data_IF_448157924014
#
_entry.id   IF_448157924014
#
_cell.length_a   1.000
_cell.length_b   1.000
_cell.length_c   1.000
_cell.angle_alpha   90.00
_cell.angle_beta   90.00
_cell.angle_gamma   90.00
#
_symmetry.space_group_name_H-M   'P 1'
#
loop_
_entity.id
_entity.type
_entity.pdbx_description
1 polymer ?
#
# COMPACT_ATOMS: atom_id res chain seq x y z
N UNK A 1 -18.62 12.45 -12.88
CA UNK A 1 -18.46 10.49 -13.28
C UNK A 1 -18.64 10.54 -11.64
N UNK A 2 -19.58 9.69 -11.33
CA UNK A 2 -20.31 9.47 -9.85
C UNK A 2 -18.88 8.03 -9.50
N UNK A 3 -18.64 8.41 -8.45
CA UNK A 3 -17.94 7.03 -7.57
C UNK A 3 -18.52 6.16 -7.62
N UNK A 4 -19.55 6.04 -7.19
CA UNK A 4 -20.20 5.33 -6.42
C UNK A 4 -20.25 3.99 -6.78
N UNK A 5 -19.89 3.17 -8.20
CA UNK A 5 -19.99 1.56 -8.66
C UNK A 5 -18.61 1.43 -8.28
N UNK A 6 -16.89 2.59 -8.49
CA UNK A 6 -16.19 2.03 -7.99
C UNK A 6 -15.93 1.85 -6.70
N UNK A 7 -16.70 2.41 -5.74
CA UNK A 7 -16.92 2.67 -4.01
C UNK A 7 -17.53 0.97 -4.00
N UNK A 8 -18.81 0.87 -4.51
CA UNK A 8 -18.97 -0.72 -4.58
C UNK A 8 -18.54 -2.03 -4.84
N UNK A 9 -17.61 -1.65 -6.07
CA UNK A 9 -16.51 -2.22 -6.24
C UNK A 9 -15.33 -2.69 -5.26
N UNK A 10 -14.71 -1.57 -4.79
CA UNK A 10 -14.02 -1.70 -3.44
C UNK A 10 -14.15 -2.51 -2.48
N UNK A 11 -15.63 -2.12 -2.42
CA UNK A 11 -16.03 -2.80 -0.75
C UNK A 11 -16.64 -4.49 -1.20
N UNK A 12 -16.83 -4.60 -1.99
CA UNK A 12 -17.35 -6.18 -2.91
C UNK A 12 -15.74 -7.00 -2.66
N UNK A 13 -14.55 -6.17 -3.51
CA UNK A 13 -13.13 -6.76 -3.34
C UNK A 13 -12.81 -6.90 -2.14
N UNK A 14 -12.94 -6.17 -0.74
CA UNK A 14 -12.79 -6.33 0.23
C UNK A 14 -13.18 -7.55 1.01
N UNK A 15 -14.68 -7.86 1.27
CA UNK A 15 -15.27 -8.93 1.30
C UNK A 15 -14.77 -10.09 0.47
N UNK A 16 -14.27 -10.71 -0.39
CA UNK A 16 -13.73 -11.52 -0.82
C UNK A 16 -12.00 -11.94 -0.98
N UNK A 17 -11.92 -10.87 -0.52
CA UNK A 17 -9.82 -10.89 0.14
C UNK A 17 -9.98 -12.03 1.64
N UNK A 18 -8.72 -13.21 1.71
CA UNK A 18 -8.97 -13.63 2.40
C UNK A 18 -8.26 -12.70 3.78
N UNK A 19 -8.99 -12.48 4.50
CA UNK A 19 -8.39 -11.60 5.65
C UNK A 19 -7.91 -12.38 6.28
N UNK A 20 -7.69 -13.29 6.55
CA UNK A 20 -7.16 -14.22 7.61
C UNK A 20 -5.55 -14.38 7.33
N UNK A 21 -5.35 -14.28 5.55
CA UNK A 21 -4.20 -14.68 5.67
C UNK A 21 -3.58 -13.11 5.53
N UNK A 22 -4.13 -11.81 5.67
CA UNK A 22 -3.63 -10.60 5.86
C UNK A 22 -3.14 -10.68 7.84
N UNK A 23 -3.97 -11.16 8.19
CA UNK A 23 -3.86 -10.72 10.11
C UNK A 23 -2.90 -11.87 10.40
N UNK A 24 -2.72 -13.16 9.69
CA UNK A 24 -1.56 -14.00 10.26
C UNK A 24 -0.20 -13.46 9.71
N UNK A 25 0.00 -12.39 8.80
CA UNK A 25 1.03 -11.74 8.98
C UNK A 25 0.94 -10.04 9.59
N UNK A 26 -0.08 -10.08 10.42
CA UNK A 26 -0.15 -8.83 11.61
C UNK A 26 -1.04 -7.94 10.40
N UNK A 27 -1.23 -7.80 9.37
CA UNK A 27 -2.01 -6.89 8.23
C UNK A 27 -3.37 -6.11 8.61
N UNK A 28 -3.92 -5.14 8.66
CA UNK A 28 -4.98 -4.91 8.32
C UNK A 28 -5.83 -4.24 6.62
N UNK A 29 -7.07 -4.24 6.54
CA UNK A 29 -7.30 -3.85 5.11
C UNK A 29 -8.50 -3.13 5.54
N UNK A 30 -8.51 -1.96 4.96
CA UNK A 30 -9.54 -0.99 5.02
C UNK A 30 -10.31 -0.18 3.71
N UNK A 31 -10.96 -0.49 3.62
CA UNK A 31 -11.52 1.01 2.08
C UNK A 31 -12.15 2.48 2.89
N UNK A 32 -11.46 3.28 2.21
CA UNK A 32 -11.30 4.57 2.66
C UNK A 32 -11.93 5.41 1.55
N UNK A 33 -12.57 6.93 2.04
CA UNK A 33 -12.59 7.52 1.10
C UNK A 33 -11.67 8.98 1.25
N UNK A 34 -11.11 9.32 0.80
CA UNK A 34 -9.44 10.14 0.87
C UNK A 34 -9.32 11.01 -0.12
N UNK A 35 -8.74 12.40 0.29
CA UNK A 35 -8.31 12.82 -0.88
C UNK A 35 -9.36 13.18 -1.68
N UNK A 36 -10.41 13.23 -1.91
CA UNK A 36 -11.41 12.76 -3.39
C UNK A 36 -11.62 11.59 -4.25
N UNK A 37 -10.63 10.48 -3.35
CA UNK A 37 -10.35 9.34 -4.23
C UNK A 37 -10.78 7.84 -3.05
N UNK A 38 -11.09 7.03 -3.56
CA UNK A 38 -11.83 5.74 -3.34
C UNK A 38 -10.53 4.91 -3.26
N UNK A 39 -9.85 4.68 -2.25
CA UNK A 39 -8.53 3.73 -1.62
C UNK A 39 -8.96 2.42 -0.78
N UNK A 40 -8.41 1.44 -1.14
CA UNK A 40 -8.21 0.18 -0.54
C UNK A 40 -6.72 0.47 0.12
N UNK A 41 -6.63 0.06 1.41
CA UNK A 41 -5.64 0.31 2.25
C UNK A 41 -5.00 -0.97 2.83
N UNK A 42 -3.84 -1.26 2.47
CA UNK A 42 -3.55 -2.88 3.57
C UNK A 42 -2.24 -1.80 4.49
N UNK A 43 -2.18 -2.37 5.79
CA UNK A 43 -1.59 -1.67 6.73
C UNK A 43 -1.14 -2.63 8.18
N UNK A 44 -0.17 -2.12 8.61
CA UNK A 44 0.30 -3.02 10.19
C UNK A 44 0.09 -2.20 10.89
N UNK A 45 -0.75 -2.28 12.32
CA UNK A 45 -0.77 -1.66 13.05
C UNK A 45 0.69 -0.96 14.03
N UNK A 46 1.44 -2.14 13.76
CA UNK A 46 3.12 -1.83 14.40
C UNK A 46 3.78 -0.88 13.13
N UNK A 47 3.48 -0.41 11.79
CA UNK A 47 3.91 0.37 10.92
C UNK A 47 4.01 1.37 11.28
N UNK A 48 3.40 2.02 12.78
CA UNK A 48 2.95 3.30 12.90
C UNK A 48 3.29 4.00 13.99
N UNK A 49 3.39 5.49 14.34
CA UNK A 49 3.68 6.00 15.48
C UNK A 49 2.65 5.99 16.28
N UNK A 50 1.49 5.84 15.78
CA UNK A 50 0.31 5.92 16.88
C UNK A 50 -0.81 4.48 16.65
N UNK A 51 -0.58 3.62 17.16
CA UNK A 51 -1.57 2.15 16.48
C UNK A 51 -2.68 2.09 16.52
N UNK A 52 -3.17 2.70 17.93
CA UNK A 52 -4.77 3.58 17.94
C UNK A 52 -5.39 4.08 16.56
N UNK A 53 -4.40 4.86 15.66
CA UNK A 53 -5.35 5.32 14.52
C UNK A 53 -4.36 4.96 13.15
N UNK A 54 -4.17 3.83 13.05
CA UNK A 54 -2.77 3.55 12.02
C UNK A 54 -2.91 4.31 10.51
N UNK A 55 -4.04 4.36 10.37
CA UNK A 55 -3.93 5.39 8.69
C UNK A 55 -3.92 6.68 9.05
N UNK A 56 -4.56 7.13 10.16
CA UNK A 56 -4.81 8.94 10.65
C UNK A 56 -2.95 9.59 10.63
N UNK A 57 -2.28 8.63 11.65
CA UNK A 57 -0.76 8.59 11.60
C UNK A 57 -0.28 9.44 11.69
N UNK A 58 0.70 10.63 11.76
CA UNK A 58 1.43 11.20 10.99
C UNK A 58 2.66 10.05 10.46
N UNK A 59 3.56 9.54 11.35
CA UNK A 59 4.34 8.31 10.79
C UNK A 59 3.54 7.07 10.45
N UNK A 60 3.84 6.39 9.27
CA UNK A 60 3.20 5.37 8.86
C UNK A 60 3.67 4.76 7.66
N UNK A 61 3.84 3.58 7.29
CA UNK A 61 3.87 2.53 6.38
C UNK A 61 2.31 1.93 5.84
N UNK A 62 1.76 2.34 4.49
CA UNK A 62 0.75 1.79 4.13
C UNK A 62 0.87 0.96 2.29
N UNK A 63 0.14 0.52 2.27
CA UNK A 63 -0.02 0.02 0.53
C UNK A 63 -1.36 0.76 0.12
N UNK A 64 -1.84 1.25 -1.02
CA UNK A 64 -2.71 1.82 -1.43
C UNK A 64 -2.97 0.99 -2.95
N UNK A 65 -4.22 1.10 -2.95
CA UNK A 65 -5.04 0.97 -4.29
C UNK A 65 -6.00 1.77 -4.42
N UNK A 66 -5.93 2.96 -5.33
CA UNK A 66 -6.87 3.67 -5.27
C UNK A 66 -7.55 4.56 -6.94
N UNK A 67 -8.33 5.10 -6.93
CA UNK A 67 -9.19 5.59 -7.94
C UNK A 67 -10.34 6.87 -7.75
N UNK A 68 -9.40 8.17 -8.53
CA UNK A 68 -10.32 8.91 -8.68
C UNK A 68 -11.21 9.27 -9.85
N UNK A 69 -11.23 10.74 -10.25
CA UNK A 69 -12.10 11.56 -11.43
C UNK A 69 -11.14 11.29 -12.32
N UNK A 70 -9.89 11.79 -11.79
CA UNK A 70 -8.14 12.07 -12.63
C UNK A 70 -8.25 10.26 -13.21
N UNK A 71 -8.08 9.40 -12.47
CA UNK A 71 -7.42 8.36 -13.13
C UNK A 71 -8.24 7.19 -13.96
N UNK A 72 -9.85 7.45 -13.78
CA UNK A 72 -10.66 6.99 -14.45
C UNK A 72 -10.53 8.00 -16.09
N UNK A 73 -10.44 9.11 -15.81
CA UNK A 73 -10.12 9.97 -17.24
C UNK A 73 -8.66 9.42 -17.90
N UNK A 74 -7.43 9.00 -17.43
CA UNK A 74 -6.39 7.96 -17.79
C UNK A 74 -6.87 6.56 -17.86
N UNK A 75 -8.08 6.35 -17.83
CA UNK A 75 -8.64 4.68 -17.93
C UNK A 75 -7.13 3.76 -16.86
N UNK A 76 -7.62 4.05 -15.72
CA UNK A 76 -5.98 3.83 -14.72
C UNK A 76 -6.65 3.48 -13.34
N UNK A 77 -6.08 2.44 -12.52
CA UNK A 77 -6.00 1.84 -11.48
C UNK A 77 -4.67 2.23 -10.59
N UNK A 78 -4.87 3.09 -9.79
CA UNK A 78 -2.98 3.44 -9.20
C UNK A 78 -3.15 2.16 -8.11
N UNK A 79 -1.73 2.47 -7.63
CA UNK A 79 -1.10 1.91 -6.71
C UNK A 79 0.10 1.62 -5.84
N UNK A 80 0.49 2.02 -4.37
CA UNK A 80 1.66 2.52 -4.21
C UNK A 80 1.78 2.20 -2.70
N UNK A 81 2.88 1.86 -2.22
CA UNK A 81 3.39 1.86 -0.91
C UNK A 81 4.06 3.29 -0.56
N UNK A 82 3.62 3.92 0.18
CA UNK A 82 3.72 4.55 0.90
C UNK A 82 4.29 4.47 2.44
N UNK A 83 5.62 5.84 2.58
CA UNK A 83 6.05 5.45 3.93
C UNK A 83 6.92 6.81 4.67
N UNK A 84 5.50 7.40 5.19
CA UNK A 84 5.19 8.45 5.60
C UNK A 84 6.18 8.92 7.26
N UNK A 85 6.84 10.00 6.59
CA UNK A 85 7.54 10.67 8.51
C UNK A 85 7.83 9.14 8.80
N UNK A 86 8.82 8.91 8.43
CA UNK A 86 9.67 7.48 9.16
C UNK A 86 10.68 7.94 10.09
N UNK A 87 11.09 9.12 10.08
CA UNK A 87 12.14 9.47 11.28
C UNK A 87 11.65 9.80 12.62
N UNK A 88 10.32 9.81 12.77
CA UNK A 88 8.94 10.03 13.81
C UNK A 88 8.44 8.59 14.49
N UNK A 89 9.20 7.53 13.58
CA UNK A 89 8.36 6.43 13.99
C UNK A 89 9.21 5.78 15.16
N UNK A 90 8.08 5.74 16.34
CA UNK A 90 8.75 4.85 18.13
C UNK A 90 9.62 3.60 17.71
N UNK A 91 10.33 4.09 18.41
CA UNK A 91 11.47 2.24 18.57
C UNK A 91 12.48 2.13 17.29
N UNK A 92 12.68 3.08 16.38
CA UNK A 92 13.46 3.25 15.59
C UNK A 92 14.41 4.85 15.05
N UNK A 93 15.63 4.42 14.65
CA UNK A 93 16.44 5.44 14.07
C UNK A 93 16.15 5.26 12.87
N UNK A 94 15.83 6.12 12.42
CA UNK A 94 15.26 5.65 10.65
C UNK A 94 16.12 6.70 9.98
N UNK A 95 16.59 6.52 8.91
CA UNK A 95 17.16 7.64 7.76
C UNK A 95 16.32 7.18 6.32
N UNK A 96 15.35 7.82 5.95
CA UNK A 96 14.07 7.33 5.34
C UNK A 96 14.60 7.27 3.79
N UNK A 97 15.76 7.62 3.27
CA UNK A 97 16.26 7.03 2.35
C UNK A 97 17.09 5.97 1.81
N UNK A 98 17.69 5.26 3.12
CA UNK A 98 18.56 3.92 3.04
C UNK A 98 17.37 3.18 3.24
N UNK A 99 16.02 3.38 4.30
CA UNK A 99 15.27 2.76 4.55
C UNK A 99 14.67 2.25 3.09
N UNK A 100 14.38 3.26 1.88
CA UNK A 100 13.78 3.25 0.60
C UNK A 100 14.54 2.08 -0.04
N UNK A 101 16.14 2.68 -0.03
CA UNK A 101 17.20 1.52 -0.42
C UNK A 101 17.10 0.16 -0.26
N UNK A 102 16.97 -0.05 1.18
CA UNK A 102 16.84 -1.34 1.75
C UNK A 102 15.85 -2.11 1.08
N UNK A 103 14.18 -1.71 1.03
CA UNK A 103 13.23 -1.81 0.69
C UNK A 103 13.51 -2.46 -0.72
N UNK A 104 14.03 -1.36 -1.91
CA UNK A 104 13.96 -1.63 -2.63
C UNK A 104 14.63 -2.47 -3.44
N UNK A 105 15.88 -2.81 -3.23
CA UNK A 105 17.24 -3.95 -2.93
C UNK A 105 16.31 -5.03 -3.01
N UNK A 106 15.77 -5.53 -1.89
CA UNK A 106 14.70 -6.58 -1.59
C UNK A 106 13.12 -6.63 -2.88
N UNK A 107 12.85 -5.67 -2.75
CA UNK A 107 11.54 -5.57 -3.62
C UNK A 107 11.83 -5.95 -5.11
N UNK A 108 13.12 -5.64 -5.39
CA UNK A 108 13.43 -5.84 -7.11
C UNK A 108 13.50 -7.32 -7.63
N UNK A 109 13.44 -8.59 -6.51
CA UNK A 109 12.85 -9.81 -7.23
C UNK A 109 11.39 -10.09 -7.52
N UNK A 110 10.94 -8.99 -7.15
CA UNK A 110 9.33 -8.96 -7.29
C UNK A 110 8.75 -8.29 -8.67
N UNK A 111 9.65 -7.40 -8.72
CA UNK A 111 9.34 -5.78 -9.46
C UNK A 111 8.68 -6.74 -10.89
N UNK A 112 9.01 -7.38 -11.65
CA UNK A 112 8.36 -8.09 -12.51
C UNK A 112 6.98 -8.58 -12.31
N UNK A 113 6.62 -8.67 -11.08
CA UNK A 113 4.99 -9.10 -11.21
C UNK A 113 4.40 -7.73 -11.00
N UNK A 114 4.86 -6.41 -11.16
CA UNK A 114 3.85 -5.42 -10.81
C UNK A 114 3.86 -4.44 -12.24
N UNK A 115 2.51 -4.46 -12.72
CA UNK A 115 2.62 -3.93 -13.99
C UNK A 115 3.38 -1.81 -13.58
N UNK A 116 3.64 -1.71 -14.86
CA UNK A 116 3.89 -0.14 -15.07
C UNK A 116 4.21 0.39 -13.65
N UNK A 117 5.14 -0.10 -12.91
CA UNK A 117 6.04 0.21 -11.77
C UNK A 117 6.98 0.80 -11.57
N UNK A 118 7.16 1.83 -10.78
CA UNK A 118 8.31 3.15 -10.46
C UNK A 118 9.14 2.60 -9.70
N UNK A 119 10.27 2.57 -8.94
CA UNK A 119 10.58 2.53 -7.87
C UNK A 119 11.76 3.69 -7.63
N UNK A 120 12.21 4.66 -9.15
CA UNK A 120 13.03 5.73 -9.10
C UNK A 120 12.31 6.96 -8.06
N UNK A 121 11.93 6.73 -7.09
CA UNK A 121 11.09 7.85 -6.29
C UNK A 121 11.74 8.57 -5.31
N UNK A 122 10.83 9.41 -4.37
CA UNK A 122 11.65 10.14 -3.28
C UNK A 122 11.33 8.96 -2.37
N UNK A 123 12.08 9.71 -1.03
CA UNK A 123 12.09 8.31 0.14
C UNK A 123 10.28 7.70 1.05
N UNK A 124 9.16 8.56 0.53
CA UNK A 124 7.98 8.78 1.28
C UNK A 124 7.86 7.69 0.15
N UNK A 125 7.91 7.51 -0.82
CA UNK A 125 7.20 5.81 -1.49
C UNK A 125 7.97 5.29 -2.15
N UNK A 126 8.06 3.94 -1.72
CA UNK A 126 9.15 2.90 -1.79
C UNK A 126 8.34 2.27 -3.25
N UNK A 127 7.34 2.16 -3.80
CA UNK A 127 7.44 1.90 -4.89
C UNK A 127 5.39 2.53 -5.67
N UNK A 128 5.36 2.61 -6.85
CA UNK A 128 4.32 3.27 -7.54
C UNK A 128 3.91 2.30 -8.67
N UNK A 129 2.80 2.28 -9.13
CA UNK A 129 2.48 1.78 -10.56
C UNK A 129 1.31 1.87 -10.72
N UNK A 130 0.83 1.13 -11.70
CA UNK A 130 -0.66 1.47 -12.33
C UNK A 130 -1.11 0.16 -12.84
N UNK A 131 -2.60 -0.38 -13.42
CA UNK A 131 -2.95 -1.08 -14.18
C UNK A 131 -4.00 -0.43 -15.06
N UNK A 132 -4.56 -0.46 -16.50
CA UNK A 132 -5.44 -0.71 -16.94
C UNK A 132 -6.71 -0.42 -16.32
N UNK A 133 -7.19 0.47 -16.05
CA UNK A 133 -8.58 0.42 -15.38
C UNK A 133 -10.01 -0.60 -16.58
N UNK A 134 -10.47 -1.69 -16.04
CA UNK A 134 -11.44 -2.22 -16.53
C UNK A 134 -12.17 -2.81 -15.73
N UNK A 135 -13.88 -2.21 -16.10
CA UNK A 135 -14.64 -2.02 -15.03
C UNK A 135 -15.02 -4.08 -14.75
N UNK A 136 -15.17 -4.58 -15.45
CA UNK A 136 -15.33 -6.32 -15.52
C UNK A 136 -14.64 -6.51 -14.46
N UNK A 137 -13.09 -6.40 -14.55
CA UNK A 137 -12.42 -7.05 -13.96
C UNK A 137 -11.50 -6.38 -12.64
N UNK A 138 -12.15 -4.71 -12.10
CA UNK A 138 -11.66 -4.09 -11.41
C UNK A 138 -11.71 -5.02 -9.71
N UNK A 139 -12.47 -5.27 -9.75
CA UNK A 139 -12.58 -6.71 -8.31
C UNK A 139 -11.76 -7.35 -8.38
N UNK A 140 -11.48 -8.49 -9.50
CA UNK A 140 -10.31 -9.40 -9.19
C UNK A 140 -8.74 -8.53 -9.49
N UNK A 141 -8.98 -7.43 -9.90
CA UNK A 141 -7.56 -6.94 -10.35
C UNK A 141 -7.02 -5.97 -8.85
N UNK A 142 -8.25 -5.97 -7.69
CA UNK A 142 -7.98 -5.66 -6.43
C UNK A 142 -7.69 -6.19 -5.94
N UNK A 143 -7.89 -7.86 -5.91
CA UNK A 143 -7.70 -8.97 -4.88
C UNK A 143 -6.15 -9.58 -5.13
N UNK A 144 -6.02 -9.50 -6.95
CA UNK A 144 -4.89 -9.69 -6.79
C UNK A 144 -3.44 -8.77 -6.46
N UNK A 145 -3.63 -7.11 -6.48
CA UNK A 145 -2.84 -6.71 -6.32
C UNK A 145 -2.56 -6.71 -4.68
N UNK A 146 -3.66 -6.79 -4.14
CA UNK A 146 -4.11 -6.78 -2.42
C UNK A 146 -3.28 -8.05 -2.37
N UNK A 147 -3.34 -9.60 -2.52
CA UNK A 147 -2.42 -10.63 -2.75
C UNK A 147 -0.59 -10.37 -3.35
N UNK A 148 -0.71 -10.22 -4.32
CA UNK A 148 0.58 -9.52 -4.84
C UNK A 148 1.31 -8.77 -3.16
N UNK A 149 0.50 -7.48 -2.61
CA UNK A 149 0.96 -7.05 -1.40
C UNK A 149 1.89 -8.07 -0.40
N UNK A 150 0.65 -9.01 0.00
CA UNK A 150 0.90 -9.88 0.97
C UNK A 150 2.47 -10.79 0.78
N UNK A 151 2.81 -10.79 -0.64
CA UNK A 151 4.33 -11.86 -0.62
C UNK A 151 5.09 -10.54 -0.19
N UNK A 152 5.38 -9.18 -0.26
CA UNK A 152 5.88 -8.33 -0.74
C UNK A 152 6.43 -7.57 1.15
N UNK A 153 4.92 -7.49 2.08
CA UNK A 153 5.06 -7.06 3.16
C UNK A 153 5.92 -7.70 4.07
N UNK A 154 6.44 -8.87 4.32
CA UNK A 154 7.66 -8.95 4.69
C UNK A 154 8.93 -8.28 4.52
N UNK A 155 8.79 -7.53 3.65
CA UNK A 155 10.07 -6.85 3.24
C UNK A 155 10.44 -5.71 3.66
N UNK A 156 9.01 -4.94 4.40
CA UNK A 156 8.87 -4.33 5.48
C UNK A 156 9.55 -4.42 6.37
N UNK A 157 8.79 -5.44 6.96
CA UNK A 157 9.54 -5.68 8.68
C UNK A 157 10.88 -6.05 8.74
N UNK A 158 11.62 -6.74 7.99
CA UNK A 158 12.81 -7.19 7.82
C UNK A 158 13.69 -5.43 7.20
N UNK A 159 13.35 -4.73 6.64
CA UNK A 159 13.86 -3.31 6.97
C UNK A 159 13.88 -2.57 7.85
N UNK A 160 12.27 -2.46 8.54
CA UNK A 160 12.53 -1.79 9.60
C UNK A 160 13.97 -2.48 10.58
N UNK A 161 13.69 -3.45 10.65
CA UNK A 161 14.45 -4.35 11.51
C UNK A 161 15.78 -3.84 11.23
N UNK A 162 16.52 -3.24 10.25
CA UNK A 162 18.02 -2.63 10.77
C UNK A 162 18.20 -1.21 11.00
N UNK A 163 16.99 -0.75 11.89
CA UNK A 163 17.03 0.74 12.71
C UNK A 163 16.26 0.23 13.89
N UNK A 164 15.67 -0.98 14.45
CA UNK A 164 15.68 -0.93 15.74
C UNK A 164 16.57 -0.29 16.85
N UNK A 165 16.08 0.15 17.50
CA UNK A 165 17.04 0.55 18.51
C UNK A 165 17.75 -0.73 19.22
N UNK A 166 19.13 -0.34 19.31
CA UNK A 166 19.47 -2.27 20.08
C UNK A 166 19.63 -1.46 21.84
#
# INVERSE_FOLDING_TARGET
MDLSFYNKEFNEALKEIPKQNFHNQGLEISVEFVLNSIALKIYNPNWTSEPESPLNAKSRIFFSIWINKKTITENRVYYNIHALKLRELKGYKIQSRNFADLFRSKFSNFQTEWENIDTALGPLTLMEGWINLNKETIKSDIIKLSENFLKVSPIIDSALNNFKYK
#
